data_IF_535520342837
#
_entry.id   IF_535520342837
#
_cell.length_a   1.000
_cell.length_b   1.000
_cell.length_c   1.000
_cell.angle_alpha   90.00
_cell.angle_beta   90.00
_cell.angle_gamma   90.00
#
_symmetry.space_group_name_H-M   'P 1'
#
loop_
_entity.id
_entity.type
_entity.pdbx_description
1 polymer ?
#
# COMPACT_ATOMS: atom_id res chain seq x y z
N UNK A 1 1.42 21.70 36.74
CA UNK A 1 2.40 21.11 36.15
C UNK A 1 2.87 19.47 35.47
N UNK A 2 2.70 18.41 36.30
CA UNK A 2 2.24 17.08 36.60
C UNK A 2 1.28 16.50 35.10
N UNK A 3 0.29 17.17 35.37
CA UNK A 3 -0.83 16.42 34.02
C UNK A 3 -0.93 17.26 32.86
N UNK A 4 -0.24 18.65 32.86
CA UNK A 4 0.44 19.25 31.48
C UNK A 4 1.30 18.14 30.97
N UNK A 5 2.49 17.76 31.74
CA UNK A 5 3.33 16.58 31.30
C UNK A 5 2.87 15.42 30.69
N UNK A 6 2.17 14.65 31.71
CA UNK A 6 1.56 13.77 31.15
C UNK A 6 0.09 13.52 29.65
N UNK A 7 -0.07 14.73 29.74
CA UNK A 7 -0.94 15.48 28.16
C UNK A 7 -0.13 15.50 26.92
N UNK A 8 1.16 16.29 26.93
CA UNK A 8 1.98 16.24 26.44
C UNK A 8 3.02 14.74 25.90
N UNK A 9 2.93 13.82 27.39
CA UNK A 9 3.67 12.33 26.36
C UNK A 9 2.68 11.67 25.95
N UNK A 10 1.30 12.23 26.22
CA UNK A 10 -0.02 11.34 25.39
C UNK A 10 0.72 11.48 24.39
N UNK A 11 0.55 13.15 23.71
CA UNK A 11 0.37 13.49 22.45
C UNK A 11 1.63 12.87 21.58
N UNK A 12 2.65 12.49 22.18
CA UNK A 12 4.06 12.24 21.52
C UNK A 12 3.93 10.69 21.37
N UNK A 13 3.16 9.88 22.14
CA UNK A 13 2.74 8.26 21.43
C UNK A 13 1.81 9.06 20.00
N UNK A 14 2.64 9.24 19.35
CA UNK A 14 1.98 9.27 17.58
C UNK A 14 2.46 7.74 17.43
N UNK A 15 1.48 6.96 17.36
CA UNK A 15 1.42 5.45 17.08
C UNK A 15 1.29 5.86 15.80
N UNK A 16 2.05 5.16 14.88
CA UNK A 16 1.97 4.98 13.18
C UNK A 16 0.84 4.03 13.32
N UNK A 17 -0.18 4.69 13.15
CA UNK A 17 -1.79 3.58 12.51
C UNK A 17 -1.26 3.64 11.26
N UNK A 18 -0.58 1.96 10.77
CA UNK A 18 -0.40 2.14 9.57
C UNK A 18 -2.02 1.98 8.77
N UNK A 19 -2.52 2.73 8.32
CA UNK A 19 -4.13 2.96 7.89
C UNK A 19 -4.01 1.78 6.77
N UNK A 20 -5.04 0.95 7.20
CA UNK A 20 -5.81 0.14 5.76
C UNK A 20 -5.78 0.97 4.06
N UNK A 21 -5.15 -0.18 3.13
CA UNK A 21 -5.16 0.19 1.73
C UNK A 21 -6.64 0.43 1.30
N UNK A 22 -6.84 1.95 1.19
CA UNK A 22 -8.30 2.48 0.90
C UNK A 22 -8.88 1.53 -0.32
N UNK A 23 -10.31 1.05 -0.73
CA UNK A 23 -10.91 1.02 -1.85
C UNK A 23 -10.96 1.86 -2.83
N UNK A 24 -10.44 2.16 -3.90
CA UNK A 24 -10.58 3.52 -4.98
C UNK A 24 -12.18 3.07 -5.63
N UNK A 25 -12.52 3.83 -6.42
CA UNK A 25 -13.88 3.83 -7.40
C UNK A 25 -13.44 2.80 -8.38
N UNK A 26 -14.36 2.58 -9.37
CA UNK A 26 -13.67 1.86 -10.88
C UNK A 26 -14.63 3.01 -12.43
N UNK A 27 -13.35 2.49 -13.09
CA UNK A 27 -13.77 3.16 -14.03
C UNK A 27 -13.73 2.44 -15.43
N UNK A 28 -14.17 2.83 -16.25
CA UNK A 28 -14.21 2.25 -17.83
C UNK A 28 -13.61 2.90 -18.79
N UNK A 29 -12.13 2.71 -19.51
CA UNK A 29 -11.90 3.18 -20.49
C UNK A 29 -11.62 2.63 -21.25
N UNK A 30 -12.06 3.02 -22.95
CA UNK A 30 -11.92 2.27 -24.35
C UNK A 30 -12.72 1.24 -23.76
N UNK A 31 -13.58 0.79 -23.15
CA UNK A 31 -14.99 -0.72 -23.09
C UNK A 31 -13.65 -1.41 -22.29
N UNK A 32 -12.58 -0.96 -21.27
CA UNK A 32 -12.09 -1.99 -20.62
C UNK A 32 -12.41 -1.47 -19.15
N UNK A 33 -12.78 -1.97 -17.81
CA UNK A 33 -12.68 -1.71 -16.48
C UNK A 33 -11.45 -1.20 -15.64
N UNK A 34 -11.02 -0.38 -15.25
CA UNK A 34 -10.00 -0.14 -14.26
C UNK A 34 -10.22 0.13 -12.94
N UNK A 35 -9.16 -0.05 -12.09
CA UNK A 35 -9.71 0.08 -11.15
C UNK A 35 -8.77 2.02 -10.68
N UNK A 36 -9.89 2.89 -10.14
CA UNK A 36 -9.82 3.87 -10.25
C UNK A 36 -9.02 4.36 -8.44
N UNK A 37 -7.45 4.44 -8.88
CA UNK A 37 -6.93 5.07 -7.31
C UNK A 37 -7.10 6.06 -6.57
N UNK A 38 -8.31 6.40 -6.15
CA UNK A 38 -8.70 7.49 -5.59
C UNK A 38 -10.53 7.66 -5.78
N UNK A 39 -11.07 8.82 -5.08
CA UNK A 39 -12.49 8.95 -4.78
C UNK A 39 -12.89 10.46 -5.59
N UNK A 40 -13.03 10.97 -7.18
CA UNK A 40 -12.95 12.15 -7.68
C UNK A 40 -13.99 13.31 -7.23
N UNK A 41 -14.91 12.64 -6.23
CA UNK A 41 -16.04 13.29 -5.73
C UNK A 41 -15.58 14.09 -4.37
N UNK A 42 -14.55 13.70 -3.58
CA UNK A 42 -13.67 14.42 -2.81
C UNK A 42 -13.16 15.72 -3.28
N UNK A 43 -12.68 15.75 -4.15
CA UNK A 43 -11.99 17.26 -4.66
C UNK A 43 -13.31 17.97 -4.69
N UNK A 44 -14.67 18.16 -4.67
CA UNK A 44 -15.46 19.45 -3.66
C UNK A 44 -16.13 18.74 -2.71
N UNK A 45 -15.60 19.38 -1.42
CA UNK A 45 -15.56 18.52 -0.24
C UNK A 45 -17.51 19.34 0.11
N UNK A 46 -18.52 19.84 -0.55
CA UNK A 46 -19.45 20.24 -0.58
C UNK A 46 -20.42 18.71 -1.00
N UNK A 47 -20.26 18.71 -2.43
CA UNK A 47 -20.39 17.92 -2.94
C UNK A 47 -20.32 16.43 -2.28
N UNK A 48 -19.46 15.71 -1.72
CA UNK A 48 -19.08 14.87 -1.20
C UNK A 48 -20.31 14.84 0.00
N UNK A 49 -20.15 15.66 0.29
CA UNK A 49 -21.20 15.57 1.78
C UNK A 49 -22.88 15.44 1.33
N UNK A 50 -23.12 16.10 0.39
CA UNK A 50 -24.52 15.89 -0.23
C UNK A 50 -24.62 14.40 -0.60
N UNK A 51 -23.42 14.16 -1.41
CA UNK A 51 -24.06 13.07 -1.83
C UNK A 51 -23.76 11.75 -0.21
N UNK A 52 -23.27 11.93 0.25
CA UNK A 52 -23.21 11.14 2.11
C UNK A 52 -24.37 11.30 2.41
N UNK A 53 -25.45 12.53 2.60
CA UNK A 53 -26.30 13.16 3.18
C UNK A 53 -27.42 12.16 2.68
N UNK A 54 -27.62 11.91 1.02
CA UNK A 54 -28.41 10.95 0.10
C UNK A 54 -28.58 9.71 -0.19
N UNK A 55 -27.25 9.32 0.75
CA UNK A 55 -27.03 7.50 0.61
C UNK A 55 -27.47 7.18 2.16
N UNK A 56 -27.98 5.74 2.08
CA UNK A 56 -29.16 5.12 3.29
C UNK A 56 -28.10 5.06 4.34
N UNK A 57 -28.51 5.30 5.47
CA UNK A 57 -27.91 5.10 6.75
C UNK A 57 -26.75 3.77 7.05
N UNK A 58 -28.07 2.63 6.52
CA UNK A 58 -27.81 1.22 6.62
C UNK A 58 -26.54 0.68 5.70
N UNK A 59 -26.32 1.18 5.03
CA UNK A 59 -24.77 0.76 3.94
C UNK A 59 -23.96 0.21 4.78
N UNK A 60 -22.77 -0.34 4.16
CA UNK A 60 -21.88 -1.57 4.57
C UNK A 60 -21.14 -0.32 4.58
N UNK A 61 -20.23 -0.72 5.70
CA UNK A 61 -18.90 0.40 5.91
C UNK A 61 -17.31 -0.67 6.28
N UNK A 62 -16.64 -0.56 5.61
CA UNK A 62 -14.90 -1.32 5.68
C UNK A 62 -14.14 -0.49 6.18
N UNK A 63 -13.14 -0.33 6.33
CA UNK A 63 -11.76 -0.06 6.67
C UNK A 63 -11.17 0.45 5.46
N UNK A 64 -11.42 0.10 4.59
CA UNK A 64 -11.22 -0.29 3.11
C UNK A 64 -11.99 1.20 2.45
N UNK A 65 -13.43 1.37 2.73
CA UNK A 65 -13.89 1.94 2.41
C UNK A 65 -15.15 2.40 3.25
N UNK A 66 -14.60 3.32 3.66
CA UNK A 66 -15.47 4.31 4.79
C UNK A 66 -16.06 4.96 4.38
N UNK A 67 -16.75 5.50 3.08
CA UNK A 67 -17.63 5.76 3.23
C UNK A 67 -19.08 5.09 2.88
N UNK A 68 -18.64 4.01 2.47
CA UNK A 68 -19.83 2.67 2.06
C UNK A 68 -20.35 2.70 0.76
N UNK A 69 -19.86 3.37 -0.08
CA UNK A 69 -20.09 3.10 -1.76
C UNK A 69 -18.62 3.35 -2.47
N UNK A 70 -19.01 2.48 -3.91
CA UNK A 70 -18.38 2.57 -4.95
C UNK A 70 -18.40 3.19 -6.15
N UNK A 71 -17.93 4.63 -6.47
CA UNK A 71 -18.61 5.44 -7.82
C UNK A 71 -18.09 4.40 -9.23
N UNK A 72 -18.85 4.40 -10.08
CA UNK A 72 -18.21 3.85 -11.11
C UNK A 72 -18.19 4.92 -12.37
N UNK A 73 -17.44 5.36 -13.23
CA UNK A 73 -16.73 6.20 -14.44
C UNK A 73 -16.90 5.58 -15.50
N UNK A 74 -16.33 6.80 -16.11
CA UNK A 74 -16.28 6.24 -17.86
C UNK A 74 -15.79 7.63 -18.34
N UNK A 75 -14.95 6.99 -19.48
CA UNK A 75 -14.37 8.20 -20.35
C UNK A 75 -15.06 8.54 -21.51
N UNK A 76 -16.39 9.47 -21.33
CA UNK A 76 -16.88 10.07 -22.86
C UNK A 76 -16.68 11.19 -23.82
N UNK A 77 -16.68 10.87 -24.92
CA UNK A 77 -16.19 12.48 -25.25
C UNK A 77 -15.21 13.42 -25.05
N UNK A 78 -14.21 12.61 -24.00
CA UNK A 78 -13.10 12.87 -23.66
C UNK A 78 -13.61 13.75 -22.30
N UNK A 79 -14.62 13.55 -21.76
CA UNK A 79 -14.94 13.83 -20.20
C UNK A 79 -15.11 12.77 -19.38
N UNK A 80 -14.52 12.85 -18.29
CA UNK A 80 -14.89 12.38 -17.09
C UNK A 80 -16.35 12.28 -16.78
N UNK A 81 -17.12 11.07 -16.80
CA UNK A 81 -18.56 11.33 -16.23
C UNK A 81 -19.08 10.07 -15.33
N UNK A 82 -19.41 10.59 -14.17
CA UNK A 82 -20.16 9.48 -13.18
C UNK A 82 -21.56 8.83 -13.85
N UNK A 83 -21.28 7.72 -13.80
CA UNK A 83 -22.26 6.77 -14.42
C UNK A 83 -23.46 6.22 -13.15
N UNK A 84 -22.68 5.98 -12.13
CA UNK A 84 -23.42 5.20 -11.51
C UNK A 84 -22.98 5.47 -9.39
N UNK A 85 -23.50 4.68 -8.75
CA UNK A 85 -23.26 4.84 -7.21
C UNK A 85 -23.55 3.24 -7.16
N UNK A 86 -23.02 2.70 -6.68
CA UNK A 86 -23.46 1.15 -5.66
C UNK A 86 -22.67 1.62 -4.07
N UNK A 87 -24.24 0.80 -3.31
CA UNK A 87 -23.47 0.55 -2.48
C UNK A 87 -24.15 -0.81 -1.69
N UNK A 88 -23.68 -1.40 -0.81
CA UNK A 88 -24.02 -2.32 -0.25
C UNK A 88 -24.58 -2.26 1.25
N UNK A 89 -25.85 -3.29 2.06
CA UNK A 89 -26.35 -3.14 2.31
C UNK A 89 -26.26 -4.91 3.56
N UNK A 90 -26.32 -4.61 4.46
CA UNK A 90 -25.36 -6.12 5.50
C UNK A 90 -27.00 -6.94 5.60
N UNK A 91 -26.98 -7.63 5.43
CA UNK A 91 -28.35 -8.09 5.62
C UNK A 91 -28.19 -9.58 6.73
N UNK A 92 -26.93 -10.38 6.68
CA UNK A 92 -26.47 -11.37 7.26
C UNK A 92 -25.23 -11.66 7.57
N UNK A 93 -24.53 -12.43 8.35
CA UNK A 93 -22.87 -12.29 8.43
C UNK A 93 -22.61 -13.02 7.08
N UNK A 94 -23.36 -13.73 5.91
CA UNK A 94 -22.92 -14.24 4.65
C UNK A 94 -23.65 -13.27 3.68
N UNK A 95 -24.20 -12.46 3.63
CA UNK A 95 -24.93 -12.35 2.33
C UNK A 95 -24.76 -10.68 2.55
N UNK A 96 -24.17 -9.85 0.99
CA UNK A 96 -24.62 -8.34 1.43
C UNK A 96 -25.09 -8.45 0.13
N UNK A 97 -26.40 -7.27 -0.12
CA UNK A 97 -26.87 -7.01 -1.20
C UNK A 97 -26.42 -5.53 -1.92
N UNK A 98 -26.32 -5.77 -3.07
CA UNK A 98 -25.27 -4.35 -3.66
C UNK A 98 -26.96 -3.95 -4.13
N UNK A 99 -26.48 -2.48 -4.15
CA UNK A 99 -27.82 -1.68 -4.71
C UNK A 99 -27.20 -0.15 -5.04
N UNK A 100 -27.97 0.36 -6.29
CA UNK A 100 -27.65 1.32 -6.97
C UNK A 100 -28.08 2.19 -6.65
N UNK A 101 -27.27 3.32 -6.43
CA UNK A 101 -28.60 5.12 -5.81
C UNK A 101 -28.89 4.94 -7.23
N UNK A 102 -30.47 5.29 -6.52
CA UNK A 102 -31.53 5.74 -8.09
C UNK A 102 -30.44 7.04 -8.97
N UNK A 103 -31.04 6.93 -10.29
CA UNK A 103 -30.79 7.87 -11.25
C UNK A 103 -31.19 9.50 -10.75
N UNK A 104 -32.17 9.62 -10.65
CA UNK A 104 -32.91 11.12 -9.89
C UNK A 104 -32.79 11.70 -8.56
N UNK A 105 -32.00 10.54 -7.53
CA UNK A 105 -31.34 10.85 -6.54
C UNK A 105 -29.85 11.68 -6.89
N UNK A 106 -29.23 11.06 -7.99
CA UNK A 106 -27.76 11.12 -8.54
C UNK A 106 -28.03 12.62 -8.97
N UNK A 107 -29.09 12.95 -9.98
CA UNK A 107 -29.37 13.90 -11.03
C UNK A 107 -29.37 15.27 -10.00
N UNK A 108 -30.25 15.28 -8.81
CA UNK A 108 -30.48 15.84 -7.82
C UNK A 108 -29.23 16.47 -6.86
N UNK A 109 -28.49 15.32 -6.58
CA UNK A 109 -27.08 15.63 -6.07
C UNK A 109 -25.99 16.21 -7.02
N UNK A 110 -25.68 15.99 -7.97
CA UNK A 110 -25.36 16.63 -9.14
C UNK A 110 -25.61 17.34 -10.31
N UNK A 111 -26.60 17.63 -9.86
CA UNK A 111 -27.71 18.85 -10.56
C UNK A 111 -26.87 19.66 -11.51
N UNK A 112 -25.60 20.80 -10.82
CA UNK A 112 -25.34 21.27 -11.55
C UNK A 112 -24.00 21.07 -12.62
N UNK A 113 -23.95 19.62 -12.78
CA UNK A 113 -22.81 18.69 -13.51
C UNK A 113 -23.52 17.54 -14.54
N UNK A 114 -24.93 18.07 -14.75
CA UNK A 114 -25.42 17.42 -15.18
C UNK A 114 -25.48 17.39 -16.75
N UNK A 115 -25.02 17.37 -18.10
CA UNK A 115 -24.79 17.87 -19.76
C UNK A 115 -25.89 16.71 -19.85
N UNK A 116 -26.48 16.74 -20.49
CA UNK A 116 -27.65 15.71 -21.27
C UNK A 116 -28.04 14.71 -20.47
N UNK A 117 -27.39 13.74 -20.78
CA UNK A 117 -27.50 12.47 -19.89
C UNK A 117 -26.79 12.11 -19.21
N UNK A 118 -25.56 12.81 -19.41
CA UNK A 118 -24.48 12.38 -18.55
C UNK A 118 -24.22 13.51 -16.97
N UNK A 119 -23.33 12.41 -16.04
CA UNK A 119 -23.07 13.97 -15.15
C UNK A 119 -21.70 14.01 -15.45
N UNK A 120 -21.06 14.98 -15.84
CA UNK A 120 -19.81 15.56 -15.97
C UNK A 120 -18.83 16.28 -14.79
N UNK A 121 -17.66 15.48 -14.82
CA UNK A 121 -17.27 16.06 -12.98
C UNK A 121 -15.81 17.08 -13.50
N UNK A 122 -16.81 18.14 -13.96
CA UNK A 122 -16.39 19.57 -14.00
C UNK A 122 -15.84 20.24 -12.87
N UNK A 123 -16.14 19.71 -12.04
CA UNK A 123 -15.74 20.13 -10.49
C UNK A 123 -14.09 19.57 -10.21
N UNK A 124 -13.66 18.70 -11.37
CA UNK A 124 -13.01 17.90 -11.15
C UNK A 124 -11.58 18.59 -11.79
N UNK A 125 -9.93 18.73 -10.94
CA UNK A 125 -9.17 19.25 -11.66
C UNK A 125 -7.63 18.20 -11.19
N UNK A 126 -6.69 18.04 -12.12
CA UNK A 126 -5.91 17.05 -11.53
C UNK A 126 -5.52 15.97 -12.21
N UNK A 127 -4.90 15.07 -11.60
CA UNK A 127 -4.57 13.58 -12.41
C UNK A 127 -5.27 12.89 -11.22
N UNK A 128 -6.07 12.17 -12.18
CA UNK A 128 -6.46 10.53 -11.82
C UNK A 128 -5.46 9.10 -12.17
N UNK A 129 -5.36 8.61 -11.12
CA UNK A 129 -4.58 7.11 -11.43
C UNK A 129 -5.29 5.89 -11.30
N UNK A 130 -5.34 5.31 -12.65
CA UNK A 130 -6.12 4.20 -12.74
C UNK A 130 -5.35 2.86 -13.49
N UNK A 131 -5.96 1.86 -12.54
CA UNK A 131 -4.49 0.48 -12.71
C UNK A 131 -5.68 -0.51 -13.07
N UNK A 132 -4.34 -1.87 -13.74
CA UNK A 132 -5.11 -3.17 -14.07
C UNK A 132 -4.01 -4.39 -13.56
N UNK A 133 -4.33 -5.91 -14.10
CA UNK A 133 -3.37 -6.42 -13.78
C UNK A 133 -2.95 -6.75 -12.65
N UNK A 134 -2.26 -7.61 -12.34
CA UNK A 134 -1.45 -7.90 -11.14
C UNK A 134 -1.15 -6.54 -10.38
N UNK A 135 -1.12 -6.39 -8.58
CA UNK A 135 -1.05 -5.50 -7.79
C UNK A 135 0.73 -5.86 -7.86
N UNK A 136 1.51 -4.96 -7.94
CA UNK A 136 3.38 -5.30 -7.98
C UNK A 136 3.98 -4.72 -6.72
N UNK A 137 3.21 -3.86 -6.30
CA UNK A 137 3.78 -3.06 -5.16
C UNK A 137 2.48 -2.54 -3.98
N UNK A 138 2.44 -2.46 -2.42
CA UNK A 138 1.34 -2.36 -2.09
C UNK A 138 2.38 -1.59 -0.60
N UNK A 139 1.65 -0.32 -0.34
CA UNK A 139 1.73 0.01 1.10
C UNK A 139 0.88 0.44 1.41
N UNK A 140 0.85 -0.17 3.19
CA UNK A 140 0.05 0.11 3.73
C UNK A 140 -0.76 1.60 4.27
N UNK A 141 -0.87 2.47 3.23
CA UNK A 141 -1.37 3.78 3.75
C UNK A 141 -2.13 4.04 2.23
N UNK A 142 -3.52 5.05 2.72
CA UNK A 142 -4.49 5.37 1.43
C UNK A 142 -4.12 4.87 0.42
N UNK A 143 -4.13 5.15 -1.36
CA UNK A 143 -4.15 4.06 -2.28
C UNK A 143 -3.37 4.17 -2.67
N UNK A 144 -2.03 3.97 -2.65
CA UNK A 144 -0.34 3.56 -2.19
C UNK A 144 -0.33 2.02 -2.62
N UNK A 145 -0.67 1.53 -3.88
CA UNK A 145 -0.49 0.44 -4.64
C UNK A 145 -0.42 0.76 -6.21
N UNK A 146 0.97 -0.24 -6.36
CA UNK A 146 0.75 0.11 -7.97
C UNK A 146 0.65 -1.46 -8.57
N UNK A 147 0.51 -1.57 -10.19
CA UNK A 147 -0.78 -2.58 -10.55
C UNK A 147 0.62 -2.92 -11.59
N UNK A 148 0.56 -3.97 -12.56
CA UNK A 148 1.10 -4.10 -13.63
C UNK A 148 0.95 -3.19 -14.59
N UNK A 149 -0.23 -2.56 -14.60
CA UNK A 149 -0.41 -1.71 -16.07
C UNK A 149 -1.04 -0.46 -15.13
N UNK A 150 -0.96 0.83 -15.32
CA UNK A 150 -1.28 1.86 -14.98
C UNK A 150 -1.55 2.69 -15.94
N UNK A 151 -2.31 3.38 -15.47
CA UNK A 151 -3.13 5.15 -16.39
C UNK A 151 -2.65 6.08 -15.91
N UNK A 152 -2.37 7.44 -16.11
CA UNK A 152 -2.40 8.80 -15.49
C UNK A 152 -2.97 9.73 -16.25
N UNK A 153 -4.05 9.61 -15.98
CA UNK A 153 -5.50 10.86 -17.22
C UNK A 153 -5.13 11.76 -15.87
N UNK A 154 -4.57 13.01 -17.00
CA UNK A 154 -4.76 14.66 -16.82
C UNK A 154 -6.27 14.97 -17.11
N UNK A 155 -6.63 15.75 -16.41
CA UNK A 155 -8.36 16.10 -16.06
C UNK A 155 -8.06 17.88 -15.78
N UNK A 156 -8.90 18.71 -16.65
CA UNK A 156 -9.18 19.93 -16.57
C UNK A 156 -10.42 20.06 -16.76
N UNK A 157 -11.23 20.39 -15.46
CA UNK A 157 -12.14 20.55 -15.45
C UNK A 157 -13.36 19.52 -15.98
N UNK A 158 -12.98 18.39 -15.79
CA UNK A 158 -13.29 17.02 -15.98
C UNK A 158 -12.87 16.55 -17.40
N UNK A 159 -12.72 17.80 -18.08
CA UNK A 159 -12.08 17.23 -19.80
C UNK A 159 -10.68 16.25 -19.99
N UNK A 160 -10.15 15.80 -20.43
CA UNK A 160 -8.67 14.77 -20.76
C UNK A 160 -7.79 15.65 -21.40
N UNK A 161 -6.99 16.07 -21.04
CA UNK A 161 -6.08 16.71 -21.45
C UNK A 161 -4.65 15.73 -22.08
N UNK A 162 -4.40 14.73 -21.09
CA UNK A 162 -3.77 13.46 -21.16
C UNK A 162 -4.10 12.20 -20.77
N UNK A 163 -3.51 11.32 -21.60
CA UNK A 163 -3.47 9.97 -20.77
C UNK A 163 -1.89 9.62 -21.14
N UNK A 164 -1.58 8.91 -20.00
CA UNK A 164 -0.26 8.44 -20.03
C UNK A 164 -0.31 7.04 -19.68
N UNK A 165 0.41 6.05 -20.32
CA UNK A 165 0.21 4.96 -19.87
C UNK A 165 1.96 4.25 -19.44
N UNK A 166 1.69 3.40 -18.55
CA UNK A 166 2.72 2.48 -17.52
C UNK A 166 2.67 1.14 -17.44
N UNK A 167 3.63 0.29 -17.95
CA UNK A 167 3.68 -1.09 -17.18
C UNK A 167 4.93 -1.27 -16.02
N UNK A 168 4.49 -1.25 -15.04
CA UNK A 168 4.60 -1.13 -14.01
C UNK A 168 5.42 -3.16 -14.05
N UNK A 169 6.51 -3.21 -13.39
CA UNK A 169 7.51 -4.08 -13.22
C UNK A 169 8.60 -4.46 -11.94
N UNK A 170 8.74 -5.53 -11.56
CA UNK A 170 9.73 -5.73 -10.40
C UNK A 170 10.96 -6.93 -11.27
N UNK A 171 12.25 -6.81 -10.62
CA UNK A 171 12.96 -7.80 -11.30
C UNK A 171 12.88 -8.94 -9.74
N UNK A 172 12.70 -9.79 -10.09
CA UNK A 172 12.81 -10.72 -8.94
C UNK A 172 13.76 -10.89 -7.94
N UNK A 173 13.58 -11.65 -6.73
CA UNK A 173 15.01 -11.29 -5.96
C UNK A 173 14.08 -11.41 -4.52
N UNK A 174 15.46 -11.06 -3.49
CA UNK A 174 15.27 -11.35 -2.25
C UNK A 174 14.37 -10.28 -1.25
N UNK A 175 13.49 -9.93 -0.97
CA UNK A 175 12.66 -9.07 0.00
C UNK A 175 12.35 -9.32 0.87
N UNK A 176 12.06 -8.57 2.63
CA UNK A 176 11.26 -9.03 3.59
C UNK A 176 9.98 -8.65 3.45
N UNK A 177 9.48 -7.71 2.41
CA UNK A 177 8.29 -7.22 2.14
C UNK A 177 7.52 -8.67 1.91
N UNK A 178 6.10 -8.76 2.65
CA UNK A 178 5.41 -9.75 2.63
C UNK A 178 4.06 -9.72 1.76
N UNK A 179 3.80 -8.48 1.63
CA UNK A 179 2.54 -8.21 0.33
C UNK A 179 3.06 -8.56 -0.69
N UNK A 180 4.07 -8.31 -1.84
CA UNK A 180 4.76 -9.26 -2.82
C UNK A 180 4.64 -10.55 -2.81
N UNK A 181 5.16 -11.23 -1.68
CA UNK A 181 4.94 -12.92 -1.96
C UNK A 181 3.27 -13.39 -1.66
N UNK A 182 3.43 -14.21 -2.84
CA UNK A 182 2.31 -14.79 -2.66
C UNK A 182 1.88 -15.41 -1.34
N UNK A 183 2.40 -15.55 -0.28
CA UNK A 183 2.50 -16.55 0.74
C UNK A 183 2.17 -15.86 1.57
N UNK A 184 0.61 -15.17 1.97
CA UNK A 184 0.33 -15.35 3.38
C UNK A 184 0.77 -15.80 4.01
N UNK A 185 1.59 -15.63 4.90
CA UNK A 185 1.89 -16.67 6.09
C UNK A 185 1.54 -16.89 6.88
N UNK A 186 0.72 -17.99 7.33
CA UNK A 186 0.09 -18.75 7.96
C UNK A 186 0.79 -18.41 9.88
N UNK A 187 0.19 -18.84 10.63
CA UNK A 187 0.74 -18.23 12.10
C UNK A 187 1.94 -17.62 12.65
N UNK A 188 3.14 -18.31 11.56
CA UNK A 188 4.22 -17.65 11.59
C UNK A 188 4.29 -16.56 10.97
N UNK A 189 4.71 -15.08 11.44
CA UNK A 189 4.93 -14.50 10.30
C UNK A 189 6.03 -13.89 10.00
N UNK A 190 6.91 -15.30 9.43
CA UNK A 190 7.89 -14.68 8.84
C UNK A 190 8.33 -15.46 7.11
N UNK A 191 8.37 -14.88 6.57
CA UNK A 191 8.21 -14.83 5.38
C UNK A 191 9.28 -16.13 4.67
N UNK A 192 10.23 -15.80 5.48
CA UNK A 192 11.64 -16.65 4.90
C UNK A 192 11.48 -18.16 5.99
N UNK A 193 11.98 -19.20 5.99
CA UNK A 193 12.08 -20.16 7.10
C UNK A 193 13.70 -19.59 7.50
N UNK A 194 13.99 -20.23 8.65
CA UNK A 194 15.18 -20.33 9.37
C UNK A 194 16.34 -20.75 8.35
N UNK A 195 16.76 -21.55 7.35
CA UNK A 195 17.43 -22.54 6.85
C UNK A 195 17.64 -21.85 5.88
N UNK A 196 16.38 -20.92 4.85
CA UNK A 196 16.77 -19.92 4.02
C UNK A 196 17.20 -19.06 4.44
N UNK A 197 17.10 -18.61 5.32
CA UNK A 197 17.72 -17.27 6.24
C UNK A 197 19.64 -17.08 6.36
N UNK A 198 19.83 -18.68 7.10
CA UNK A 198 21.08 -18.94 7.14
C UNK A 198 22.03 -19.40 5.65
N UNK A 199 21.53 -19.88 4.73
CA UNK A 199 21.79 -20.32 3.43
C UNK A 199 21.88 -18.56 3.11
N UNK A 200 20.72 -17.66 2.86
CA UNK A 200 21.05 -16.62 2.15
C UNK A 200 21.93 -15.53 2.73
N UNK A 201 22.13 -15.63 4.11
CA UNK A 201 22.70 -14.92 4.96
C UNK A 201 24.03 -15.70 6.13
N UNK A 202 24.83 -16.49 5.81
CA UNK A 202 25.63 -17.09 6.18
C UNK A 202 26.23 -16.42 7.67
N UNK A 203 25.92 -16.65 8.36
CA UNK A 203 27.38 -16.00 9.70
C UNK A 203 28.19 -17.41 10.10
N UNK A 204 29.44 -16.80 9.80
CA UNK A 204 30.38 -17.95 10.96
C UNK A 204 30.29 -17.80 12.72
N UNK A 205 29.39 -18.63 13.08
CA UNK A 205 29.09 -18.85 14.56
C UNK A 205 30.01 -19.22 15.52
N UNK A 206 31.23 -20.13 14.99
CA UNK A 206 32.30 -20.78 15.36
C UNK A 206 32.78 -19.71 16.30
N UNK A 207 33.12 -18.26 15.36
CA UNK A 207 33.75 -17.20 15.66
C UNK A 207 32.98 -16.15 17.59
N UNK A 208 31.98 -17.21 18.00
CA UNK A 208 31.23 -16.50 18.89
C UNK A 208 30.86 -17.58 19.83
N UNK A 209 31.95 -17.64 20.50
CA UNK A 209 31.61 -18.67 21.71
C UNK A 209 30.60 -18.56 22.47
N UNK A 210 30.28 -17.49 22.98
CA UNK A 210 29.32 -16.41 23.76
C UNK A 210 28.11 -16.68 23.02
N UNK A 211 27.96 -17.65 22.07
CA UNK A 211 26.35 -17.75 21.28
C UNK A 211 26.09 -19.15 21.83
N UNK A 212 26.66 -20.12 22.47
CA UNK A 212 26.72 -21.33 22.94
C UNK A 212 25.44 -21.65 23.34
N UNK A 213 24.99 -20.94 24.49
CA UNK A 213 23.56 -21.33 24.99
C UNK A 213 22.83 -20.20 24.12
N UNK A 214 22.27 -19.59 22.88
CA UNK A 214 21.75 -18.98 22.12
C UNK A 214 20.91 -19.39 21.44
N UNK A 215 19.88 -19.81 21.68
CA UNK A 215 18.82 -20.47 20.57
C UNK A 215 18.95 -19.49 19.47
N UNK A 216 18.57 -17.92 19.67
CA UNK A 216 18.09 -17.23 18.44
C UNK A 216 18.65 -15.39 19.12
N UNK A 217 18.93 -15.53 17.56
CA UNK A 217 19.57 -13.30 17.90
C UNK A 217 18.50 -12.99 16.61
N UNK A 218 18.10 -11.91 17.48
CA UNK A 218 17.11 -11.00 16.46
C UNK A 218 17.81 -9.76 15.80
N UNK A 219 17.83 -9.68 14.29
CA UNK A 219 18.33 -8.50 13.97
C UNK A 219 17.31 -7.22 13.71
N UNK A 220 18.09 -6.08 13.38
CA UNK A 220 16.84 -5.35 13.05
C UNK A 220 17.88 -4.00 12.07
N UNK A 221 17.40 -3.78 10.96
CA UNK A 221 17.75 -2.99 9.88
C UNK A 221 17.78 -1.81 9.79
N UNK A 222 19.10 -1.00 10.07
CA UNK A 222 18.92 0.28 10.51
C UNK A 222 18.65 1.10 9.62
N UNK A 223 19.80 1.05 8.14
CA UNK A 223 19.72 1.34 7.23
C UNK A 223 19.87 0.69 5.85
N UNK A 224 19.47 0.96 5.11
CA UNK A 224 19.60 0.04 3.56
C UNK A 224 19.57 0.48 2.96
N UNK A 225 19.76 0.23 1.40
CA UNK A 225 20.04 1.17 0.10
C UNK A 225 20.20 0.02 -1.05
N UNK A 226 19.46 -0.61 -1.66
CA UNK A 226 19.54 -1.44 -3.32
C UNK A 226 19.16 -0.35 -3.84
N UNK A 227 20.57 -0.86 -5.15
CA UNK A 227 20.41 0.09 -6.39
C UNK A 227 19.87 -0.68 -7.71
N UNK A 228 19.22 -0.13 -8.76
CA UNK A 228 18.22 -0.46 -9.34
C UNK A 228 18.71 -1.62 -10.63
N UNK A 229 20.16 -2.16 -10.00
CA UNK A 229 20.16 -3.70 -10.54
C UNK A 229 20.03 -4.75 -9.33
N UNK A 230 19.77 -4.64 -8.10
CA UNK A 230 19.67 -5.80 -7.07
C UNK A 230 20.56 -5.81 -6.38
N UNK A 231 21.25 -4.92 -6.30
CA UNK A 231 22.63 -4.72 -5.20
C UNK A 231 22.54 -4.36 -3.98
N UNK A 232 22.57 -4.70 -2.64
CA UNK A 232 22.23 -4.11 -1.53
C UNK A 232 23.52 -3.30 -1.23
N UNK A 233 23.66 -2.08 -1.78
CA UNK A 233 25.01 -1.12 -1.64
C UNK A 233 24.79 -0.55 -0.37
N UNK A 234 24.39 -0.47 0.82
CA UNK A 234 24.40 0.13 1.73
C UNK A 234 23.59 -0.81 2.72
N UNK A 235 24.10 -0.91 4.15
CA UNK A 235 23.75 -2.06 5.28
C UNK A 235 23.78 -1.26 6.13
N UNK A 236 22.78 -1.21 7.58
CA UNK A 236 23.71 -1.18 8.72
C UNK A 236 22.50 -1.67 9.69
N UNK A 237 23.03 -2.87 10.50
CA UNK A 237 22.11 -3.82 11.07
C UNK A 237 22.39 -3.75 12.83
N UNK A 238 21.87 -3.85 13.21
CA UNK A 238 22.11 -4.06 15.12
C UNK A 238 21.56 -5.42 15.23
N UNK A 239 22.29 -5.78 16.55
CA UNK A 239 21.25 -6.79 17.49
C UNK A 239 20.74 -6.11 18.50
N UNK A 240 19.34 -6.78 18.24
CA UNK A 240 17.91 -6.35 19.47
C UNK A 240 18.34 -7.35 20.25
N UNK A 241 18.71 -8.66 20.05
CA UNK A 241 18.84 -9.78 21.20
C UNK A 241 19.65 -10.35 20.94
N UNK A 242 20.36 -10.81 21.76
CA UNK A 242 20.74 -10.60 23.31
C UNK A 242 21.11 -9.08 22.96
N UNK A 243 20.71 -8.33 23.85
CA UNK A 243 20.51 -7.26 24.72
C UNK A 243 21.84 -6.86 25.23
N UNK A 244 22.38 -5.78 24.99
CA UNK A 244 24.15 -5.14 25.27
C UNK A 244 25.07 -5.99 25.59
N UNK A 245 25.47 -6.99 24.52
CA UNK A 245 26.36 -8.04 24.28
C UNK A 245 27.32 -7.25 24.05
N UNK A 246 28.59 -7.78 24.01
CA UNK A 246 29.72 -6.90 24.09
C UNK A 246 30.05 -7.51 22.52
N UNK A 247 29.83 -8.70 21.75
CA UNK A 247 29.92 -9.36 20.69
C UNK A 247 28.63 -8.41 18.97
N UNK A 248 27.88 -7.85 20.00
CA UNK A 248 26.41 -7.69 19.53
C UNK A 248 27.26 -6.35 18.40
N UNK A 249 28.25 -5.38 18.34
CA UNK A 249 28.95 -5.05 17.27
C UNK A 249 29.40 -5.33 16.52
N UNK A 250 30.14 -6.74 16.60
CA UNK A 250 30.81 -7.64 15.39
C UNK A 250 29.91 -8.08 14.83
N UNK A 251 29.24 -9.19 15.21
CA UNK A 251 28.11 -9.76 14.61
C UNK A 251 26.93 -9.32 13.67
N UNK A 252 26.59 -7.79 14.02
CA UNK A 252 26.03 -7.19 13.32
C UNK A 252 26.98 -6.94 12.20
N UNK A 253 28.15 -6.48 12.13
CA UNK A 253 28.69 -5.97 11.12
C UNK A 253 29.06 -7.35 10.34
N UNK A 254 29.00 -8.42 10.62
CA UNK A 254 28.96 -9.34 9.90
C UNK A 254 27.86 -9.70 9.27
N UNK A 255 26.54 -9.65 9.88
CA UNK A 255 24.77 -9.99 8.94
C UNK A 255 25.26 -8.77 8.22
N UNK A 256 25.37 -7.83 8.11
CA UNK A 256 25.25 -6.43 7.02
C UNK A 256 25.95 -6.49 6.02
N UNK A 257 27.36 -7.16 6.23
CA UNK A 257 28.29 -7.87 4.76
C UNK A 257 27.71 -8.89 4.50
N UNK A 258 27.31 -9.99 4.92
CA UNK A 258 26.14 -11.18 4.31
C UNK A 258 24.94 -10.85 3.62
N UNK A 259 24.64 -9.60 4.02
CA UNK A 259 23.29 -9.35 3.16
C UNK A 259 24.13 -8.41 2.27
N UNK A 260 24.93 -7.66 1.96
CA UNK A 260 25.69 -7.05 1.28
C UNK A 260 25.80 -8.45 0.04
N UNK A 261 26.29 -9.17 0.36
CA UNK A 261 26.99 -10.16 -0.41
C UNK A 261 25.89 -11.07 -0.83
N UNK A 262 24.67 -11.09 -0.63
CA UNK A 262 23.34 -11.82 -1.28
C UNK A 262 22.93 -10.69 -2.15
N UNK A 263 22.81 -11.08 -3.80
CA UNK A 263 22.24 -10.98 -4.99
C UNK A 263 21.11 -11.97 -5.51
N UNK A 264 20.32 -11.52 -6.02
CA UNK A 264 19.45 -10.22 -6.09
C UNK A 264 18.63 -9.63 -5.00
N UNK A 265 18.53 -8.19 -4.98
CA UNK A 265 17.24 -8.14 -4.20
C UNK A 265 16.56 -7.42 -5.03
N UNK A 266 15.10 -7.60 -4.70
CA UNK A 266 14.10 -7.42 -5.30
C UNK A 266 13.66 -5.75 -5.60
N UNK A 267 13.84 -4.89 -6.69
CA UNK A 267 13.57 -3.78 -7.01
C UNK A 267 12.96 -3.89 -7.99
N UNK A 268 11.58 -2.79 -7.81
CA UNK A 268 10.46 -2.09 -8.58
C UNK A 268 11.01 -1.25 -9.71
N UNK A 269 10.11 -1.12 -10.71
CA UNK A 269 10.38 -0.22 -11.41
C UNK A 269 8.71 0.36 -12.17
N UNK A 270 8.32 1.10 -11.29
CA UNK A 270 7.28 2.00 -11.37
C UNK A 270 6.89 3.57 -11.78
N UNK A 271 6.09 3.59 -12.84
CA UNK A 271 5.86 4.80 -13.66
C UNK A 271 6.83 4.51 -14.85
N UNK A 272 7.62 4.26 -14.96
CA UNK A 272 8.72 4.14 -15.50
C UNK A 272 9.97 4.62 -14.65
N UNK A 273 9.68 4.96 -13.57
CA UNK A 273 10.89 5.31 -12.72
C UNK A 273 11.48 3.93 -11.73
N UNK A 274 12.65 3.81 -11.39
CA UNK A 274 13.64 2.95 -10.30
C UNK A 274 12.56 3.49 -8.40
N UNK A 275 12.35 2.42 -8.36
CA UNK A 275 11.93 2.17 -6.73
C UNK A 275 12.36 1.34 -6.15
N UNK A 276 13.46 1.98 -5.14
CA UNK A 276 13.90 0.45 -3.79
C UNK A 276 12.99 0.37 -2.88
N UNK A 277 13.10 -1.03 -2.51
CA UNK A 277 12.44 -1.38 -1.51
C UNK A 277 12.60 -0.61 0.18
N UNK A 278 12.36 -0.15 0.68
CA UNK A 278 12.41 0.39 2.15
C UNK A 278 12.49 -0.95 3.12
N UNK A 279 13.85 -1.20 3.34
CA UNK A 279 13.78 -2.26 4.41
C UNK A 279 13.80 -1.91 5.82
N UNK A 280 14.25 -0.64 5.94
CA UNK A 280 14.62 0.11 7.58
C UNK A 280 13.48 -0.24 8.22
N UNK A 281 14.05 -0.49 9.59
CA UNK A 281 12.99 -0.74 10.40
C UNK A 281 12.61 -1.92 10.75
N UNK A 282 13.37 -3.00 9.73
CA UNK A 282 12.94 -4.52 9.77
C UNK A 282 13.12 -5.29 10.72
N UNK A 283 12.76 -6.18 11.58
CA UNK A 283 13.74 -6.94 12.56
C UNK A 283 13.03 -8.27 12.44
N UNK A 284 13.88 -9.28 12.14
CA UNK A 284 14.02 -10.70 12.08
C UNK A 284 14.71 -11.62 12.96
N UNK A 285 13.76 -12.76 13.56
CA UNK A 285 14.97 -13.86 14.19
C UNK A 285 15.85 -14.50 12.89
N UNK A 286 16.82 -14.85 13.57
CA UNK A 286 17.71 -15.79 12.98
C UNK A 286 17.97 -16.93 14.23
N UNK A 287 17.51 -18.10 13.94
CA UNK A 287 18.04 -19.27 14.76
C UNK A 287 19.19 -20.07 14.81
N UNK A 288 20.37 -20.16 15.66
CA UNK A 288 21.33 -20.48 16.09
C UNK A 288 21.16 -22.12 15.74
N UNK A 289 19.93 -22.66 16.28
CA UNK A 289 19.79 -23.91 16.33
C UNK A 289 18.61 -24.88 15.30
N UNK A 290 18.36 -26.34 15.37
CA UNK A 290 17.11 -26.88 14.61
C UNK A 290 15.60 -26.51 15.46
#
# INVERSE_FOLDING_TARGET
MERLILFLTLMLISVTTHATGLDGDLIYIDGEQWVLLGKPIYADSVLAQDLIAALPKERSYSTANWDGYTAYWSIQEDKLCLDSILYEIYEDSKNNRKECVPSETLKSVFRKYVDGKHIVATWFNGNIRVARGKMIYYEHTGYERNFENERIVTLDHGKVCEMKDYQNYFLEGFSFDRSTLNRWPGKNMQPWSNTELREMFPLHIENYPELTDVKRIVFSIKRARVDAQGNLVECEVKVVRPKDAEFNPRLAAEMAEAMKDYHPWRVFFINGEFRAYGIEGYSFPYLLGE
#
